data_IF_029745729959
#
_entry.id   IF_029745729959
#
_cell.length_a   1.000
_cell.length_b   1.000
_cell.length_c   1.000
_cell.angle_alpha   90.00
_cell.angle_beta   90.00
_cell.angle_gamma   90.00
#
_symmetry.space_group_name_H-M   'P 1'
#
loop_
_entity.id
_entity.type
_entity.pdbx_description
1 polymer ?
#
# COMPACT_ATOMS: atom_id res chain seq x y z
N UNK A 1 -10.82 5.31 -6.66
CA UNK A 1 -11.30 5.15 -4.69
C UNK A 1 -10.65 6.04 -4.22
N UNK A 2 -11.63 6.72 -3.47
CA UNK A 2 -11.01 7.55 -2.27
C UNK A 2 -11.74 7.15 -0.64
N UNK A 3 -10.90 7.29 0.30
CA UNK A 3 -10.98 6.84 1.40
C UNK A 3 -10.91 8.31 2.41
N UNK A 4 -11.56 8.63 3.57
CA UNK A 4 -10.77 9.37 4.59
C UNK A 4 -9.72 9.11 5.63
N UNK A 5 -10.24 7.21 6.08
CA UNK A 5 -9.30 6.44 6.68
C UNK A 5 -8.72 5.21 6.17
N UNK A 6 -7.79 4.84 5.99
CA UNK A 6 -7.98 3.55 6.15
C UNK A 6 -8.47 2.12 7.41
N UNK A 7 -8.66 3.08 8.14
CA UNK A 7 -9.18 1.92 8.77
C UNK A 7 -10.97 1.92 9.06
N UNK A 8 -11.96 2.93 7.75
CA UNK A 8 -12.90 2.78 7.47
C UNK A 8 -12.63 1.67 6.40
N UNK A 9 -11.67 1.78 5.07
CA UNK A 9 -11.70 0.71 4.61
C UNK A 9 -11.60 -0.54 5.73
N UNK A 10 -10.61 -1.19 6.27
CA UNK A 10 -10.39 -1.83 7.11
C UNK A 10 -11.63 -2.50 8.24
N UNK A 11 -12.50 -1.62 8.36
CA UNK A 11 -13.97 -2.32 9.20
C UNK A 11 -15.00 -2.59 7.98
N UNK A 12 -14.68 -2.57 6.64
CA UNK A 12 -15.81 -2.75 5.41
C UNK A 12 -15.58 -3.79 4.84
N UNK A 13 -14.32 -4.21 4.55
CA UNK A 13 -13.60 -5.54 3.89
C UNK A 13 -12.77 -5.96 4.93
N UNK A 14 -12.44 -6.27 6.02
CA UNK A 14 -11.72 -6.74 6.82
C UNK A 14 -10.56 -6.34 6.59
N UNK A 15 -8.93 -6.96 7.66
CA UNK A 15 -8.22 -6.61 7.90
C UNK A 15 -7.34 -7.15 6.85
N UNK A 16 -7.38 -8.06 6.05
CA UNK A 16 -6.69 -8.83 5.10
C UNK A 16 -7.58 -8.73 3.75
N UNK A 17 -7.90 -7.10 3.04
CA UNK A 17 -8.15 -6.64 2.06
C UNK A 17 -7.20 -6.74 1.04
N UNK A 18 -7.44 -7.30 -0.57
CA UNK A 18 -6.67 -7.05 -1.50
C UNK A 18 -6.64 -5.43 -2.15
N UNK A 19 -7.31 -4.52 -1.56
CA UNK A 19 -7.63 -3.06 -2.01
C UNK A 19 -6.62 -2.78 -2.27
N UNK A 20 -6.01 -2.07 -1.58
CA UNK A 20 -4.50 -1.63 -1.55
C UNK A 20 -3.58 -2.33 -2.27
N UNK A 21 -3.36 -3.24 -1.85
CA UNK A 21 -2.16 -4.20 -2.89
C UNK A 21 -2.32 -4.06 -4.15
N UNK A 22 -3.88 -4.08 -4.92
CA UNK A 22 -4.14 -3.80 -6.32
C UNK A 22 -4.26 -2.48 -6.73
N UNK A 23 -4.07 -1.19 -5.91
CA UNK A 23 -3.59 0.38 -6.44
C UNK A 23 -2.28 0.22 -6.64
N UNK A 24 -2.16 0.74 -7.93
CA UNK A 24 -1.04 0.53 -8.31
C UNK A 24 -0.29 1.85 -8.48
N UNK A 25 -1.38 3.26 -8.11
CA UNK A 25 -1.24 4.63 -7.53
C UNK A 25 -1.60 4.99 -6.37
N UNK A 26 -1.36 5.43 -5.43
CA UNK A 26 -1.42 5.66 -3.91
C UNK A 26 -1.26 7.20 -3.58
N UNK A 27 -2.62 7.73 -3.24
CA UNK A 27 -2.32 9.73 -2.95
C UNK A 27 -2.66 9.21 -1.21
N UNK A 28 -1.85 10.02 -0.76
CA UNK A 28 -2.18 10.29 0.93
C UNK A 28 -1.73 11.70 0.71
N UNK A 29 -2.67 12.10 1.71
CA UNK A 29 -2.84 13.50 2.82
C UNK A 29 -2.59 13.38 3.79
N UNK A 30 -2.52 14.59 4.69
CA UNK A 30 -2.20 14.62 6.03
C UNK A 30 -2.78 13.41 7.13
N UNK A 31 -2.87 13.08 7.87
CA UNK A 31 -3.72 12.16 8.43
C UNK A 31 -4.11 12.73 10.04
N UNK A 32 -4.72 12.38 10.49
CA UNK A 32 -4.96 12.21 12.16
C UNK A 32 -4.90 10.91 12.77
N UNK A 33 -5.19 10.23 11.78
CA UNK A 33 -4.64 9.01 12.26
C UNK A 33 -2.95 7.84 12.38
N UNK A 34 -2.88 7.81 13.71
CA UNK A 34 -1.49 7.18 13.97
C UNK A 34 -1.34 5.68 13.71
N UNK A 35 -2.09 5.17 13.28
CA UNK A 35 -2.38 3.78 12.71
C UNK A 35 -2.17 4.13 10.99
N UNK A 36 -3.02 5.08 10.73
CA UNK A 36 -2.93 5.38 9.04
C UNK A 36 -1.59 6.34 8.87
N UNK A 37 -0.86 6.61 9.55
CA UNK A 37 0.23 7.43 9.40
C UNK A 37 1.33 6.58 9.53
N UNK A 38 1.60 5.87 10.10
CA UNK A 38 2.00 4.46 10.34
C UNK A 38 2.28 3.49 9.10
N UNK A 39 1.06 3.21 8.65
CA UNK A 39 0.88 2.14 7.49
C UNK A 39 1.92 3.06 5.97
N UNK A 40 1.54 4.59 6.00
CA UNK A 40 2.04 5.18 4.93
C UNK A 40 3.41 5.53 5.24
N UNK A 41 3.84 5.60 6.69
CA UNK A 41 5.45 5.52 6.90
C UNK A 41 6.19 4.49 6.26
N UNK A 42 5.24 3.30 6.29
CA UNK A 42 5.76 1.75 6.72
C UNK A 42 6.09 1.19 5.04
N UNK A 43 5.10 2.01 3.94
CA UNK A 43 4.98 1.92 2.31
C UNK A 43 5.67 2.69 1.68
N UNK A 44 6.16 4.37 2.76
CA UNK A 44 7.38 5.15 2.25
C UNK A 44 8.61 3.96 1.90
N UNK A 45 9.10 3.60 3.18
CA UNK A 45 10.59 2.71 3.47
C UNK A 45 11.38 3.75 4.05
N UNK A 46 12.13 3.15 4.00
CA UNK A 46 13.54 3.66 4.94
C UNK A 46 14.38 4.27 4.07
N UNK A 47 15.27 5.58 4.85
CA UNK A 47 15.88 6.16 3.94
C UNK A 47 17.54 5.89 4.78
N UNK A 48 19.08 6.04 4.17
CA UNK A 48 19.77 6.59 4.78
C UNK A 48 20.19 7.68 5.35
N UNK A 49 20.60 7.70 6.36
CA UNK A 49 21.20 9.31 6.77
C UNK A 49 22.90 9.22 7.66
N UNK A 50 23.36 9.67 7.10
CA UNK A 50 24.32 9.93 7.07
C UNK A 50 24.61 10.75 8.49
N UNK A 51 25.43 10.19 9.51
CA UNK A 51 25.43 10.91 10.53
C UNK A 51 26.77 11.20 11.67
N UNK A 52 27.31 12.10 11.21
CA UNK A 52 28.66 12.44 11.81
C UNK A 52 28.70 12.87 13.19
N UNK A 53 30.11 11.82 14.14
CA UNK A 53 29.72 11.92 15.10
C UNK A 53 30.80 12.70 15.07
N UNK A 54 31.01 13.95 15.89
CA UNK A 54 32.45 14.48 16.06
C UNK A 54 32.63 14.57 18.07
N UNK A 55 33.80 13.56 18.45
CA UNK A 55 34.22 13.33 19.43
C UNK A 55 35.62 14.07 19.75
N UNK A 56 35.54 15.28 20.78
CA UNK A 56 36.52 15.68 21.05
C UNK A 56 37.34 15.37 22.03
N UNK A 57 38.72 14.33 22.23
CA UNK A 57 39.63 14.12 22.60
C UNK A 57 40.89 15.09 23.76
N UNK A 58 40.32 15.69 24.90
CA UNK A 58 41.49 16.80 24.88
C UNK A 58 41.24 17.29 26.35
N UNK A 59 42.34 17.51 27.28
CA UNK A 59 42.33 18.21 28.26
C UNK A 59 42.16 19.91 28.13
N UNK A 60 40.73 20.43 28.49
CA UNK A 60 40.10 21.66 28.58
C UNK A 60 41.84 22.71 28.72
N UNK A 61 42.63 22.54 29.20
CA UNK A 61 43.90 23.09 29.47
C UNK A 61 45.17 22.92 28.78
N UNK A 62 45.17 21.83 27.65
CA UNK A 62 46.37 21.60 27.07
C UNK A 62 46.66 22.53 26.08
N UNK A 63 48.26 23.30 26.12
CA UNK A 63 48.25 24.26 24.74
C UNK A 63 48.35 23.91 23.35
N UNK A 64 48.37 22.38 23.27
CA UNK A 64 47.80 22.06 21.76
C UNK A 64 46.76 21.49 21.86
N UNK A 65 45.73 21.41 20.77
CA UNK A 65 44.53 21.24 21.47
C UNK A 65 44.87 19.45 21.11
N UNK A 66 44.27 18.86 21.91
CA UNK A 66 43.94 17.08 21.52
C UNK A 66 43.04 16.69 20.41
N UNK A 67 43.69 15.78 20.05
CA UNK A 67 42.66 15.19 18.73
C UNK A 67 41.39 15.02 18.69
N UNK A 68 40.81 15.08 17.35
CA UNK A 68 39.83 15.35 16.97
C UNK A 68 39.44 14.00 16.13
N UNK A 69 38.42 13.34 16.80
CA UNK A 69 38.23 12.51 15.67
C UNK A 69 36.43 12.49 15.27
N UNK A 70 36.45 12.64 14.43
CA UNK A 70 35.53 12.67 13.47
C UNK A 70 35.17 11.00 12.66
N UNK A 71 33.72 10.76 13.26
CA UNK A 71 33.38 9.35 12.95
C UNK A 71 32.05 9.64 12.39
N UNK A 72 32.26 9.04 11.50
CA UNK A 72 30.85 8.54 9.84
C UNK A 72 29.99 7.54 10.05
N UNK A 73 28.94 7.70 10.80
CA UNK A 73 27.88 6.63 10.78
C UNK A 73 26.13 6.61 10.19
N UNK A 74 26.21 5.88 9.20
CA UNK A 74 25.18 5.40 8.57
C UNK A 74 24.22 4.93 9.20
N UNK A 75 22.72 5.60 9.25
CA UNK A 75 21.87 5.14 9.97
C UNK A 75 21.01 5.26 9.07
N UNK A 76 19.48 3.91 9.59
CA UNK A 76 18.65 3.66 8.64
C UNK A 76 17.20 4.51 9.51
N UNK A 77 16.72 5.49 8.96
CA UNK A 77 15.63 6.30 8.96
C UNK A 77 14.35 6.45 8.53
N UNK A 78 13.20 6.56 9.01
CA UNK A 78 12.00 6.09 7.84
C UNK A 78 12.21 7.56 7.01
N UNK A 79 11.83 7.43 5.55
CA UNK A 79 11.67 8.35 4.10
C UNK A 79 10.82 9.37 5.13
N UNK A 80 9.78 9.54 5.65
CA UNK A 80 8.95 10.04 6.60
C UNK A 80 8.16 9.12 7.69
N UNK A 81 9.01 10.06 9.06
CA UNK A 81 8.38 9.55 10.10
C UNK A 81 6.45 9.67 10.21
N UNK A 82 6.07 8.71 11.00
CA UNK A 82 4.67 8.84 11.10
C UNK A 82 4.39 10.74 12.00
N UNK A 83 4.63 10.79 12.77
CA UNK A 83 4.74 12.33 12.94
C UNK A 83 4.59 13.31 12.01
N UNK A 84 5.85 13.47 10.89
CA UNK A 84 5.89 13.85 9.80
C UNK A 84 4.82 13.92 8.94
N UNK A 85 4.48 12.61 8.54
CA UNK A 85 3.21 12.71 7.70
C UNK A 85 1.75 13.45 8.29
N UNK A 86 1.77 12.98 9.63
CA UNK A 86 0.23 13.93 10.31
C UNK A 86 0.65 15.46 9.98
N UNK A 87 1.78 15.43 10.28
CA UNK A 87 2.42 17.05 10.32
C UNK A 87 2.19 17.87 9.10
N UNK A 88 2.03 17.08 7.80
CA UNK A 88 2.39 17.14 6.17
C UNK A 88 1.07 18.48 6.02
N UNK A 89 2.13 19.34 5.25
CA UNK A 89 1.28 20.61 5.08
C UNK A 89 -0.18 20.37 4.15
N UNK A 90 -1.16 21.11 4.44
CA UNK A 90 -2.29 20.67 3.84
C UNK A 90 -2.24 21.26 1.98
N UNK A 91 -1.31 21.63 1.82
CA UNK A 91 -0.92 22.07 0.42
C UNK A 91 -0.26 20.97 -0.34
N UNK A 92 0.26 20.01 0.51
CA UNK A 92 1.16 18.82 0.21
C UNK A 92 0.69 17.66 -0.21
N UNK A 93 1.28 16.36 -0.49
CA UNK A 93 0.65 15.47 -0.87
C UNK A 93 1.46 14.65 -1.07
N UNK A 94 1.72 12.81 -0.54
CA UNK A 94 2.54 12.06 -1.10
C UNK A 94 1.86 11.25 -2.09
N UNK A 95 2.36 11.19 -3.29
CA UNK A 95 1.88 10.08 -4.30
C UNK A 95 3.18 8.94 -4.81
N UNK A 96 2.38 7.77 -4.44
CA UNK A 96 2.69 6.60 -4.19
C UNK A 96 2.79 5.86 -5.46
N UNK A 97 3.64 5.49 -6.46
CA UNK A 97 3.24 5.10 -8.08
C UNK A 97 4.28 3.70 -8.14
N UNK A 98 3.87 2.47 -7.99
CA UNK A 98 4.28 1.34 -8.18
C UNK A 98 5.35 1.11 -9.04
N UNK A 99 6.76 1.11 -8.51
CA UNK A 99 8.04 0.84 -9.37
C UNK A 99 8.76 2.00 -9.59
N UNK A 100 8.38 2.96 -8.61
CA UNK A 100 9.00 4.36 -8.97
C UNK A 100 9.00 5.14 -7.61
N UNK A 101 10.53 5.52 -7.18
CA UNK A 101 10.35 6.48 -5.89
C UNK A 101 8.98 7.35 -5.94
N UNK A 102 8.67 7.91 -4.24
CA UNK A 102 7.70 8.09 -4.04
C UNK A 102 7.91 9.46 -4.08
N UNK A 103 6.76 10.30 -4.36
CA UNK A 103 6.86 11.69 -5.30
C UNK A 103 6.00 12.69 -4.02
N UNK A 104 6.59 13.38 -3.10
CA UNK A 104 6.70 14.85 -2.55
C UNK A 104 5.63 15.73 -3.42
N UNK A 105 4.35 15.82 -3.66
CA UNK A 105 3.57 16.88 -4.10
C UNK A 105 3.12 17.68 -3.80
N UNK A 106 2.63 18.96 -4.81
CA UNK A 106 1.74 20.07 -3.93
C UNK A 106 0.43 19.88 -4.77
N UNK A 107 -0.66 19.96 -3.31
CA UNK A 107 -2.20 18.98 -3.77
C UNK A 107 -2.94 20.04 -5.41
N UNK A 108 -3.20 19.80 -6.34
CA UNK A 108 -4.11 19.92 -7.01
C UNK A 108 -5.38 20.90 -7.16
N UNK A 109 -5.49 21.90 -6.74
CA UNK A 109 -6.89 22.89 -6.26
C UNK A 109 -7.32 23.09 -7.60
N UNK A 110 -8.53 22.06 -8.10
CA UNK A 110 -9.51 22.77 -9.14
C UNK A 110 -9.69 24.36 -9.27
N UNK A 111 -9.37 25.08 -8.04
CA UNK A 111 -10.18 26.38 -8.30
C UNK A 111 -8.82 27.10 -8.22
N UNK A 112 -8.07 26.76 -8.36
CA UNK A 112 -6.80 27.70 -8.50
C UNK A 112 -5.86 27.72 -9.86
N UNK A 113 -5.94 26.62 -10.69
CA UNK A 113 -5.45 25.99 -11.65
C UNK A 113 -6.38 26.71 -13.03
N UNK A 114 -6.61 27.53 -13.92
CA UNK A 114 -7.13 27.66 -14.68
C UNK A 114 -7.17 26.98 -15.78
N UNK A 115 -6.82 25.71 -15.91
CA UNK A 115 -6.83 24.18 -16.97
C UNK A 115 -8.33 23.91 -16.49
N UNK A 116 -8.33 23.72 -15.05
CA UNK A 116 -9.27 23.34 -14.14
C UNK A 116 -10.47 23.97 -14.21
N UNK A 117 -10.79 25.22 -13.95
CA UNK A 117 -11.28 26.16 -14.08
C UNK A 117 -12.08 26.34 -14.99
N UNK A 118 -11.75 26.17 -16.60
CA UNK A 118 -12.14 26.50 -17.50
C UNK A 118 -13.09 25.09 -17.65
N UNK A 119 -13.15 23.70 -16.88
CA UNK A 119 -13.90 22.51 -17.08
C UNK A 119 -14.79 22.82 -16.13
N UNK A 120 -15.63 23.32 -15.61
CA UNK A 120 -16.07 23.59 -14.23
C UNK A 120 -17.56 23.93 -14.63
N UNK A 121 -18.13 23.06 -14.91
CA UNK A 121 -19.93 23.13 -15.17
C UNK A 121 -21.11 23.79 -14.03
N UNK A 122 -21.91 24.72 -14.71
CA UNK A 122 -22.86 25.13 -13.61
C UNK A 122 -23.36 23.43 -13.28
N UNK A 123 -23.64 23.77 -11.82
CA UNK A 123 -24.46 22.38 -11.53
C UNK A 123 -25.63 22.09 -12.01
N UNK A 124 -26.03 21.07 -12.18
CA UNK A 124 -27.35 20.85 -12.87
C UNK A 124 -28.78 21.21 -11.72
N UNK A 125 -29.47 22.13 -12.40
CA UNK A 125 -31.06 22.62 -11.94
C UNK A 125 -31.62 21.24 -11.17
N UNK A 126 -31.89 21.24 -10.15
CA UNK A 126 -32.30 20.61 -9.20
C UNK A 126 -34.04 20.64 -9.40
N UNK A 127 -34.61 21.91 -9.68
CA UNK A 127 -35.75 22.34 -9.89
C UNK A 127 -36.69 21.84 -11.11
N UNK A 128 -35.47 21.30 -12.24
CA UNK A 128 -36.36 20.80 -13.12
C UNK A 128 -36.04 19.26 -13.88
N UNK A 129 -35.45 18.83 -13.02
CA UNK A 129 -34.85 17.39 -12.54
C UNK A 129 -36.65 17.05 -12.02
N UNK A 130 -36.87 16.22 -12.90
CA UNK A 130 -38.27 15.66 -12.22
C UNK A 130 -37.45 14.47 -11.09
N UNK A 131 -37.57 14.95 -9.52
CA UNK A 131 -37.35 14.34 -8.32
C UNK A 131 -38.43 12.85 -8.08
N UNK A 132 -39.20 12.65 -9.29
CA UNK A 132 -39.51 11.36 -9.55
C UNK A 132 -38.53 10.57 -9.41
N UNK A 133 -38.06 9.07 -8.58
CA UNK A 133 -37.37 8.56 -8.99
C UNK A 133 -37.75 8.12 -10.03
N UNK A 134 -37.17 8.52 -11.24
CA UNK A 134 -36.90 7.68 -12.62
C UNK A 134 -36.33 6.18 -11.47
N UNK A 135 -36.91 4.95 -11.77
CA UNK A 135 -36.69 4.00 -11.47
C UNK A 135 -35.45 3.68 -12.73
N UNK A 136 -34.28 4.48 -12.86
CA UNK A 136 -32.96 3.36 -13.28
C UNK A 136 -33.21 2.57 -12.03
N UNK A 137 -33.55 1.29 -13.12
CA UNK A 137 -33.41 -0.09 -12.35
C UNK A 137 -32.19 -0.16 -11.67
N UNK A 138 -32.00 -0.08 -10.06
CA UNK A 138 -31.32 0.09 -9.80
C UNK A 138 -30.92 -1.34 -9.47
N UNK A 139 -29.55 -1.72 -10.33
CA UNK A 139 -29.97 -3.48 -10.89
C UNK A 139 -29.75 -4.33 -9.15
N UNK A 140 -29.20 -3.53 -8.25
CA UNK A 140 -29.00 -3.86 -6.69
C UNK A 140 -30.04 -3.64 -6.33
N UNK A 141 -31.05 -2.90 -6.25
CA UNK A 141 -32.38 -2.45 -5.32
C UNK A 141 -33.43 -3.73 -5.77
N UNK A 142 -33.57 -4.69 -6.74
CA UNK A 142 -34.21 -5.65 -6.55
C UNK A 142 -33.54 -7.11 -6.28
N UNK A 143 -32.43 -6.90 -5.87
CA UNK A 143 -31.52 -8.32 -5.68
C UNK A 143 -32.06 -7.87 -3.61
N UNK A 144 -33.07 -8.93 -3.27
CA UNK A 144 -33.23 -8.68 -1.92
C UNK A 144 -32.25 -10.26 -1.84
N UNK A 145 -31.36 -10.11 -1.23
CA UNK A 145 -30.48 -10.98 -0.60
C UNK A 145 -31.56 -11.49 0.80
N UNK A 146 -32.00 -12.38 0.50
CA UNK A 146 -32.79 -13.42 1.59
C UNK A 146 -31.55 -13.45 2.34
N UNK A 147 -31.72 -12.84 3.48
CA UNK A 147 -30.90 -13.88 4.47
C UNK A 147 -31.56 -15.18 4.94
N UNK A 148 -31.32 -16.29 4.56
CA UNK A 148 -31.57 -17.68 5.26
C UNK A 148 -31.78 -17.59 6.54
N UNK A 149 -33.06 -16.88 7.07
CA UNK A 149 -33.47 -17.09 8.38
C UNK A 149 -33.67 -18.54 8.23
N UNK A 150 -33.00 -19.67 7.94
CA UNK A 150 -33.58 -21.66 8.31
C UNK A 150 -33.82 -21.05 9.76
N UNK A 151 -35.23 -20.56 10.39
CA UNK A 151 -35.49 -21.09 11.40
C UNK A 151 -35.07 -22.54 11.87
N UNK A 152 -34.70 -22.60 12.83
CA UNK A 152 -34.67 -23.14 14.32
C UNK A 152 -36.21 -23.62 14.50
N UNK A 153 -36.83 -24.93 14.32
CA UNK A 153 -37.71 -25.19 14.37
C UNK A 153 -37.78 -26.63 14.85
N UNK A 154 -37.82 -27.00 16.16
CA UNK A 154 -37.51 -28.75 16.08
C UNK A 154 -39.58 -28.66 16.42
N UNK A 155 -39.13 -30.18 16.45
CA UNK A 155 -40.60 -30.93 16.73
C UNK A 155 -41.85 -31.64 15.62
N UNK A 156 -42.11 -32.91 14.47
CA UNK A 156 -41.45 -33.70 15.53
C UNK A 156 -42.94 -35.08 15.46
N UNK A 157 -42.90 -36.29 14.17
CA UNK A 157 -43.38 -37.84 14.40
C UNK A 157 -43.45 -37.86 13.08
N UNK A 158 -43.35 -39.44 12.19
CA UNK A 158 -43.66 -41.02 12.83
C UNK A 158 -42.99 -41.74 12.13
N UNK A 159 -42.05 -42.32 12.11
CA UNK A 159 -41.66 -43.93 11.58
C UNK A 159 -41.09 -44.50 11.77
N UNK A 160 -41.72 -45.82 12.20
CA UNK A 160 -40.96 -46.89 12.59
C UNK A 160 -40.14 -47.67 11.86
N UNK A 161 -38.89 -47.79 12.23
CA UNK A 161 -37.72 -48.60 10.95
C UNK A 161 -36.56 -48.89 11.57
N UNK A 162 -35.81 -49.39 11.73
CA UNK A 162 -34.60 -49.99 12.38
C UNK A 162 -33.41 -48.82 12.87
N UNK A 163 -33.29 -49.37 14.14
CA UNK A 163 -32.49 -48.78 15.14
C UNK A 163 -30.52 -49.08 15.05
N UNK A 164 -30.21 -49.83 13.89
CA UNK A 164 -29.00 -49.46 13.26
C UNK A 164 -28.55 -48.56 12.53
N UNK A 165 -29.85 -47.46 12.21
CA UNK A 165 -29.68 -46.24 11.47
C UNK A 165 -29.73 -45.04 12.04
N UNK A 166 -30.09 -45.07 13.10
CA UNK A 166 -30.54 -43.48 13.87
C UNK A 166 -29.30 -42.74 14.73
N UNK A 167 -28.48 -42.44 13.85
CA UNK A 167 -27.31 -41.76 13.42
C UNK A 167 -27.43 -40.58 12.78
N UNK A 168 -27.44 -39.51 13.11
CA UNK A 168 -27.33 -38.49 11.74
C UNK A 168 -26.36 -38.56 11.03
N UNK A 169 -27.00 -39.13 9.86
CA UNK A 169 -26.67 -38.74 8.13
C UNK A 169 -25.63 -37.28 8.47
N UNK A 170 -24.24 -36.99 8.56
CA UNK A 170 -23.58 -36.15 7.49
C UNK A 170 -23.63 -36.83 6.11
N UNK A 171 -23.83 -35.06 5.49
CA UNK A 171 -23.37 -35.53 4.43
C UNK A 171 -22.09 -35.84 4.05
N UNK A 172 -21.57 -36.38 3.07
CA UNK A 172 -20.19 -37.04 2.26
C UNK A 172 -19.64 -35.49 2.63
N UNK A 173 -18.44 -35.93 3.43
CA UNK A 173 -17.28 -34.94 4.05
C UNK A 173 -17.06 -33.91 2.34
N UNK A 174 -16.96 -32.97 2.47
CA UNK A 174 -16.14 -31.80 2.08
C UNK A 174 -14.78 -32.50 1.89
N UNK A 175 -13.64 -33.10 1.34
CA UNK A 175 -12.72 -33.13 1.18
C UNK A 175 -11.92 -32.19 2.36
N UNK A 176 -11.58 -32.39 3.31
CA UNK A 176 -10.26 -32.02 4.11
C UNK A 176 -9.78 -31.25 3.52
N UNK A 177 -10.04 -30.03 3.95
CA UNK A 177 -8.74 -28.87 3.12
C UNK A 177 -7.06 -30.00 2.71
N UNK A 178 -6.93 -29.97 1.62
CA UNK A 178 -5.09 -30.09 1.58
C UNK A 178 -4.91 -29.24 2.01
N UNK A 179 -3.89 -29.69 3.32
CA UNK A 179 -3.01 -28.86 4.04
C UNK A 179 -1.59 -28.82 2.54
N UNK A 180 -1.94 -27.52 2.00
CA UNK A 180 -0.26 -27.22 2.02
C UNK A 180 0.63 -27.25 2.51
N UNK A 181 1.25 -28.62 2.96
CA UNK A 181 2.09 -28.36 3.22
C UNK A 181 3.46 -27.64 3.05
N UNK A 182 4.06 -27.19 4.17
CA UNK A 182 4.97 -25.95 3.36
C UNK A 182 6.09 -26.72 2.43
N UNK A 183 5.93 -25.99 1.45
CA UNK A 183 6.76 -26.28 0.51
C UNK A 183 8.30 -26.83 1.25
N UNK A 184 8.67 -28.02 0.95
CA UNK A 184 10.21 -28.57 1.56
C UNK A 184 11.06 -27.20 1.51
N UNK A 185 11.85 -27.36 2.58
CA UNK A 185 12.86 -25.92 2.29
C UNK A 185 13.62 -26.32 1.62
N UNK A 186 14.37 -25.14 0.57
CA UNK A 186 14.88 -25.19 -0.10
C UNK A 186 15.87 -25.86 -0.09
N UNK A 187 16.74 -27.07 -0.57
CA UNK A 187 17.96 -27.29 0.16
C UNK A 187 18.97 -26.48 0.43
N UNK A 188 19.35 -26.53 1.78
CA UNK A 188 20.52 -25.76 2.11
C UNK A 188 21.39 -25.71 0.74
N UNK A 189 22.03 -24.87 0.59
CA UNK A 189 23.32 -24.47 -0.32
C UNK A 189 24.98 -25.76 0.40
N UNK A 190 24.55 -26.69 -0.01
CA UNK A 190 25.68 -27.76 0.60
C UNK A 190 26.72 -27.64 -0.13
N UNK A 191 26.82 -26.82 -1.53
CA UNK A 191 27.65 -26.47 -2.50
C UNK A 191 27.93 -24.87 -2.25
N UNK A 192 27.81 -24.21 -1.64
CA UNK A 192 28.27 -22.87 -1.79
C UNK A 192 29.84 -23.23 -1.64
N UNK A 193 30.41 -23.46 -2.23
CA UNK A 193 32.29 -23.21 -2.24
C UNK A 193 32.39 -21.94 -2.08
N UNK A 194 33.26 -21.99 -0.79
CA UNK A 194 34.17 -20.61 -0.78
C UNK A 194 34.38 -19.51 -2.12
N UNK A 195 34.24 -19.28 -2.62
CA UNK A 195 35.23 -17.88 -3.86
C UNK A 195 34.56 -17.22 -3.54
N UNK A 196 35.52 -15.97 -2.59
CA UNK A 196 36.09 -14.60 -2.74
C UNK A 196 35.12 -13.28 -3.74
N UNK A 197 34.93 -12.38 -2.46
CA UNK A 197 35.24 -11.00 -2.74
C UNK A 197 33.37 -10.67 -3.74
N UNK A 198 32.45 -9.64 -2.92
CA UNK A 198 31.56 -9.02 -3.80
C UNK A 198 32.07 -8.35 -4.97
N UNK A 199 31.82 -8.68 -6.26
CA UNK A 199 32.06 -7.86 -7.38
C UNK A 199 31.55 -6.75 -7.60
N UNK A 200 32.00 -5.32 -6.69
CA UNK A 200 31.48 -4.09 -6.83
C UNK A 200 31.32 -4.01 -8.26
N UNK A 201 31.79 -4.32 -9.16
CA UNK A 201 31.54 -3.74 -10.58
C UNK A 201 30.16 -4.31 -10.75
N UNK A 202 29.70 -5.80 -10.69
CA UNK A 202 28.19 -6.38 -10.87
C UNK A 202 27.36 -5.27 -10.00
N UNK A 203 27.36 -4.53 -9.40
CA UNK A 203 26.48 -3.79 -8.23
C UNK A 203 26.28 -2.28 -8.90
N UNK A 204 27.53 -2.20 -9.68
CA UNK A 204 27.52 -0.80 -10.38
C UNK A 204 26.89 -1.07 -11.74
N UNK A 205 27.26 -2.13 -11.95
CA UNK A 205 26.10 -2.46 -13.57
C UNK A 205 24.87 -2.76 -13.56
N UNK A 206 24.50 -3.08 -12.21
CA UNK A 206 22.84 -3.31 -12.30
C UNK A 206 22.47 -1.78 -12.11
N UNK A 207 22.98 -0.85 -10.75
CA UNK A 207 22.54 0.51 -11.45
C UNK A 207 22.38 0.98 -12.24
N UNK A 208 23.78 1.22 -13.45
CA UNK A 208 23.75 1.70 -14.40
C UNK A 208 22.45 0.99 -15.43
N UNK A 209 21.95 -0.22 -15.70
CA UNK A 209 20.79 -0.80 -16.51
C UNK A 209 19.56 -0.05 -15.98
N UNK A 210 19.35 -0.09 -14.67
CA UNK A 210 18.29 0.71 -13.98
C UNK A 210 17.66 2.21 -14.55
N UNK A 211 19.25 2.81 -14.64
CA UNK A 211 19.11 4.18 -14.90
C UNK A 211 18.72 4.53 -16.32
N UNK A 212 18.88 3.59 -17.39
CA UNK A 212 19.53 3.88 -18.76
C UNK A 212 17.70 3.45 -18.92
N UNK A 213 16.94 2.27 -18.20
CA UNK A 213 15.70 1.84 -18.31
C UNK A 213 14.85 2.96 -17.72
N UNK A 214 15.06 3.91 -17.20
CA UNK A 214 14.12 4.98 -17.03
C UNK A 214 14.35 6.02 -17.88
N UNK A 215 15.47 6.45 -18.31
CA UNK A 215 15.73 7.38 -19.31
C UNK A 215 14.95 7.47 -20.34
N UNK A 216 15.29 5.90 -20.82
CA UNK A 216 14.65 5.36 -22.44
C UNK A 216 13.08 5.42 -22.13
N UNK A 217 12.25 5.32 -20.98
CA UNK A 217 11.01 5.13 -20.51
C UNK A 217 10.37 6.68 -20.66
N UNK A 218 11.35 7.92 -20.11
CA UNK A 218 11.18 8.91 -20.49
C UNK A 218 10.87 9.78 -21.71
N UNK A 219 11.86 9.12 -22.57
CA UNK A 219 12.07 9.93 -23.21
C UNK A 219 11.01 8.94 -24.86
N UNK A 220 10.36 7.68 -24.43
CA UNK A 220 9.13 7.57 -25.33
C UNK A 220 8.02 8.21 -24.61
N UNK A 221 7.94 8.81 -23.85
CA UNK A 221 6.82 9.85 -22.83
C UNK A 221 6.93 11.50 -23.50
N UNK A 222 7.47 11.67 -24.37
CA UNK A 222 8.27 13.20 -24.79
C UNK A 222 7.65 12.93 -26.22
N UNK A 223 6.06 14.33 -26.44
CA UNK A 223 5.91 14.26 -27.24
C UNK A 223 6.24 15.35 -28.32
N UNK A 224 7.38 15.71 -28.07
CA UNK A 224 7.68 16.62 -29.42
C UNK A 224 9.39 16.46 -29.62
N UNK A 225 10.16 15.09 -29.59
CA UNK A 225 11.13 14.46 -29.50
C UNK A 225 11.72 14.56 -31.09
N UNK A 226 11.13 15.05 -31.93
CA UNK A 226 11.84 15.40 -33.27
C UNK A 226 11.88 14.46 -34.24
N UNK A 227 11.18 12.89 -33.78
CA UNK A 227 11.41 12.10 -34.53
C UNK A 227 10.04 11.80 -35.45
N UNK A 228 10.27 12.20 -36.42
CA UNK A 228 9.18 11.71 -37.71
C UNK A 228 8.90 10.85 -38.07
N UNK A 229 7.80 10.05 -37.80
CA UNK A 229 7.60 8.75 -38.71
C UNK A 229 7.25 8.27 -39.77
#
# INVERSE_FOLDING_TARGET
MIAQSLNQIERAYGPNNAILDNCHVRVSFATNDERTAKRVSDALGTATELRDSTNYAGHRLAPWLGHLMVSRQETARPLLTPGEIMQLPPTDEIVMVAGTPPIRATKARYFEDARFQERILTPPDLSTASLAPSPSSDDWSSRIVAADILSATNAGDEVEGDPANAGIRREPELPSQEEIGAPPPSPEQEFEFLNDEPDVDAAKARTIRQRMRMVARQVALNPDDGIDL
#
